data_IF_426234755302
#
_entry.id   IF_426234755302
#
_cell.length_a   1.000
_cell.length_b   1.000
_cell.length_c   1.000
_cell.angle_alpha   90.00
_cell.angle_beta   90.00
_cell.angle_gamma   90.00
#
_symmetry.space_group_name_H-M   'P 1'
#
loop_
_entity.id
_entity.type
_entity.pdbx_description
1 polymer ?
#
# COMPACT_ATOMS: atom_id res chain seq x y z
N UNK A 1 -15.46 6.39 -24.54
CA UNK A 1 -15.43 7.10 -23.36
C UNK A 1 -17.27 7.84 -23.34
N UNK A 2 -17.60 7.20 -22.14
CA UNK A 2 -19.05 7.45 -21.70
C UNK A 2 -18.80 9.27 -21.22
N UNK A 3 -18.90 9.99 -22.14
CA UNK A 3 -19.27 11.47 -21.61
C UNK A 3 -20.63 11.69 -21.21
N UNK A 4 -20.87 11.87 -19.69
CA UNK A 4 -22.27 12.26 -19.01
C UNK A 4 -22.53 13.87 -19.12
N UNK A 5 -21.87 14.49 -20.06
CA UNK A 5 -22.09 15.87 -20.19
C UNK A 5 -23.20 16.17 -21.20
N UNK A 6 -24.42 16.86 -21.10
CA UNK A 6 -24.79 17.38 -21.97
C UNK A 6 -23.96 19.32 -21.91
N UNK A 7 -23.56 20.07 -23.01
CA UNK A 7 -23.62 21.16 -23.45
C UNK A 7 -24.85 22.01 -23.19
N UNK A 8 -25.58 22.61 -22.13
CA UNK A 8 -26.06 23.28 -22.39
C UNK A 8 -25.69 25.01 -22.70
N UNK A 9 -26.60 25.79 -23.37
CA UNK A 9 -26.13 26.94 -23.55
C UNK A 9 -27.44 27.69 -22.87
N UNK A 10 -26.86 28.69 -21.85
CA UNK A 10 -28.29 29.17 -21.43
C UNK A 10 -27.56 30.82 -21.29
N UNK A 11 -28.52 31.77 -22.07
CA UNK A 11 -28.36 33.23 -22.25
C UNK A 11 -28.07 33.75 -21.45
N UNK A 12 -27.40 34.50 -20.50
CA UNK A 12 -27.57 35.13 -19.15
C UNK A 12 -27.70 36.31 -20.19
N UNK A 13 -29.04 36.97 -19.56
CA UNK A 13 -29.36 38.57 -20.23
C UNK A 13 -28.45 39.37 -19.16
N UNK A 14 -26.78 39.48 -19.25
CA UNK A 14 -26.06 40.33 -18.85
C UNK A 14 -26.62 42.22 -19.44
N UNK A 15 -27.52 42.72 -18.24
CA UNK A 15 -27.94 43.58 -18.80
C UNK A 15 -27.06 45.19 -19.20
N UNK A 16 -26.48 44.80 -20.33
CA UNK A 16 -25.53 45.82 -20.75
C UNK A 16 -25.82 45.86 -22.24
N UNK A 17 -27.27 46.39 -22.55
CA UNK A 17 -27.30 46.80 -24.22
C UNK A 17 -26.94 48.16 -23.95
N UNK A 18 -25.71 48.39 -24.71
CA UNK A 18 -25.56 49.99 -25.91
C UNK A 18 -24.46 50.12 -26.20
N UNK A 19 -23.58 49.44 -26.32
CA UNK A 19 -22.31 49.31 -27.37
C UNK A 19 -21.95 47.79 -27.72
N UNK A 20 -22.26 47.43 -28.48
CA UNK A 20 -21.88 46.71 -29.76
C UNK A 20 -20.96 45.50 -29.46
N UNK A 21 -20.78 44.75 -27.98
CA UNK A 21 -20.31 43.83 -27.77
C UNK A 21 -20.33 42.64 -28.21
N UNK A 22 -19.67 41.54 -28.56
CA UNK A 22 -20.00 40.05 -28.52
C UNK A 22 -20.60 39.32 -27.26
N UNK A 23 -22.07 38.81 -27.70
CA UNK A 23 -22.62 38.11 -26.66
C UNK A 23 -21.75 37.19 -26.52
N UNK A 24 -21.17 36.84 -25.03
CA UNK A 24 -19.74 35.37 -25.33
C UNK A 24 -21.52 34.41 -24.29
N UNK A 25 -21.63 33.27 -25.12
CA UNK A 25 -22.27 32.50 -24.78
C UNK A 25 -21.51 31.44 -23.57
N UNK A 26 -22.12 31.36 -22.23
CA UNK A 26 -21.26 30.71 -21.23
C UNK A 26 -21.97 29.21 -21.98
N UNK A 27 -20.87 28.38 -22.56
CA UNK A 27 -21.48 26.99 -22.19
C UNK A 27 -20.89 26.31 -20.73
N UNK A 28 -22.62 25.83 -20.06
CA UNK A 28 -22.05 25.18 -18.87
C UNK A 28 -22.61 23.70 -19.13
N UNK A 29 -21.70 22.29 -18.49
CA UNK A 29 -21.92 21.50 -18.63
C UNK A 29 -22.53 20.52 -17.46
N UNK A 30 -23.98 20.11 -18.39
CA UNK A 30 -24.82 19.46 -17.08
C UNK A 30 -24.61 18.29 -17.20
N UNK A 31 -24.20 17.81 -16.09
CA UNK A 31 -24.09 16.12 -15.92
C UNK A 31 -25.40 15.27 -15.26
N UNK A 32 -25.26 14.71 -16.67
CA UNK A 32 -26.73 13.85 -16.95
C UNK A 32 -26.37 12.54 -16.21
N UNK A 33 -27.01 12.39 -14.29
CA UNK A 33 -26.39 10.99 -13.89
C UNK A 33 -27.57 10.22 -14.91
N UNK A 34 -27.19 9.60 -15.53
CA UNK A 34 -27.79 8.13 -16.42
C UNK A 34 -27.86 6.94 -15.42
N UNK A 35 -28.49 6.55 -15.16
CA UNK A 35 -29.27 5.35 -14.16
C UNK A 35 -27.68 4.27 -14.63
N UNK A 36 -27.56 4.04 -15.85
CA UNK A 36 -26.10 3.22 -16.12
C UNK A 36 -24.78 3.54 -16.00
N UNK A 37 -24.56 5.24 -15.55
CA UNK A 37 -23.06 5.22 -15.25
C UNK A 37 -23.67 5.43 -13.43
N UNK A 38 -24.78 5.59 -12.78
CA UNK A 38 -25.06 5.18 -11.22
C UNK A 38 -24.94 3.78 -10.97
N UNK A 39 -25.23 2.95 -11.57
CA UNK A 39 -24.55 1.12 -11.44
C UNK A 39 -23.60 1.09 -12.23
N UNK A 40 -23.18 1.60 -13.29
CA UNK A 40 -21.53 1.04 -13.26
C UNK A 40 -20.24 1.78 -13.05
N UNK A 41 -20.47 3.02 -12.20
CA UNK A 41 -19.64 3.66 -11.48
C UNK A 41 -18.81 3.11 -10.51
N UNK A 42 -19.66 2.30 -9.52
CA UNK A 42 -19.27 1.60 -8.23
C UNK A 42 -18.81 0.13 -8.70
N UNK A 43 -19.02 -0.28 -9.98
CA UNK A 43 -18.60 -1.91 -10.16
C UNK A 43 -16.93 -1.17 -10.82
N UNK A 44 -16.78 -0.24 -11.37
CA UNK A 44 -15.46 0.31 -11.97
C UNK A 44 -14.80 0.91 -11.27
N UNK A 45 -14.94 1.14 -9.63
CA UNK A 45 -14.20 1.37 -8.83
C UNK A 45 -14.02 0.12 -8.03
N UNK A 46 -14.45 -0.67 -7.93
CA UNK A 46 -14.78 -2.01 -7.32
C UNK A 46 -13.48 -2.42 -7.88
N UNK A 47 -13.67 -2.81 -9.77
CA UNK A 47 -12.89 -3.37 -10.18
C UNK A 47 -11.62 -3.09 -10.29
N UNK A 48 -11.44 -1.53 -10.21
CA UNK A 48 -10.20 -0.11 -10.08
C UNK A 48 -9.02 -1.11 -8.51
N UNK A 49 -10.35 -0.91 -8.05
CA UNK A 49 -9.95 -1.06 -6.22
C UNK A 49 -8.91 -2.99 -6.17
N UNK A 50 -9.82 -3.30 -7.09
CA UNK A 50 -9.55 -4.90 -6.96
C UNK A 50 -8.11 -5.43 -7.91
N UNK A 51 -8.29 -4.93 -9.26
CA UNK A 51 -6.75 -4.36 -9.99
C UNK A 51 -5.61 -4.12 -9.31
N UNK A 52 -5.86 -3.21 -8.47
CA UNK A 52 -4.64 -2.82 -8.04
C UNK A 52 -4.30 -3.26 -7.01
N UNK A 53 -5.18 -4.03 -5.79
CA UNK A 53 -4.79 -4.92 -4.91
C UNK A 53 -3.83 -6.47 -5.69
N UNK A 54 -4.63 -6.66 -6.38
CA UNK A 54 -3.44 -7.94 -7.24
C UNK A 54 -2.19 -7.41 -7.75
N UNK A 55 -1.78 -5.97 -8.37
CA UNK A 55 -1.03 -5.73 -8.88
C UNK A 55 -0.02 -5.76 -7.42
N UNK A 56 -0.37 -4.62 -6.18
CA UNK A 56 0.39 -4.49 -5.01
C UNK A 56 0.50 -6.11 -4.34
N UNK A 57 -0.16 -7.03 -4.61
CA UNK A 57 0.22 -8.76 -4.58
C UNK A 57 1.41 -9.14 -5.30
N UNK A 58 1.34 -8.72 -6.32
CA UNK A 58 2.21 -9.53 -7.34
C UNK A 58 3.49 -8.55 -6.66
N UNK A 59 3.68 -6.97 -6.73
CA UNK A 59 4.79 -6.45 -6.41
C UNK A 59 5.46 -7.36 -5.03
N UNK A 60 4.45 -7.30 -3.96
CA UNK A 60 4.78 -7.75 -2.73
C UNK A 60 5.85 -8.87 -2.62
N UNK A 61 4.93 -10.36 -4.07
CA UNK A 61 5.56 -11.33 -4.09
C UNK A 61 6.86 -10.95 -4.57
N UNK A 62 7.38 -10.13 -5.89
CA UNK A 62 8.07 -10.11 -6.32
C UNK A 62 9.63 -9.49 -5.50
N UNK A 63 9.32 -8.60 -4.43
CA UNK A 63 10.28 -8.10 -3.59
C UNK A 63 10.55 -9.22 -2.84
N UNK A 64 9.45 -9.90 -1.71
CA UNK A 64 10.02 -11.03 -1.21
C UNK A 64 10.53 -11.97 -1.93
N UNK A 65 10.39 -12.34 -2.97
CA UNK A 65 11.15 -13.58 -3.96
C UNK A 65 12.51 -13.40 -3.64
N UNK A 66 13.17 -12.14 -4.18
CA UNK A 66 14.25 -11.27 -4.42
C UNK A 66 14.76 -11.49 -2.75
N UNK A 67 14.36 -10.89 -1.94
CA UNK A 67 14.89 -11.10 -1.20
C UNK A 67 15.20 -12.40 -0.27
N UNK A 68 14.26 -13.26 -0.36
CA UNK A 68 14.57 -14.81 0.02
C UNK A 68 15.32 -15.30 -0.90
N UNK A 69 15.59 -15.47 -1.89
CA UNK A 69 17.15 -15.97 -2.68
C UNK A 69 18.27 -15.16 -2.29
N UNK A 70 18.15 -13.90 -1.69
CA UNK A 70 19.44 -13.47 -1.02
C UNK A 70 19.75 -13.60 0.16
N UNK A 71 18.44 -13.61 0.83
CA UNK A 71 18.76 -14.49 2.06
C UNK A 71 19.42 -15.64 2.38
N UNK A 72 19.02 -16.76 1.73
CA UNK A 72 19.05 -18.12 1.02
C UNK A 72 20.24 -18.55 0.97
N UNK A 73 20.77 -17.48 -0.35
CA UNK A 73 22.18 -17.76 -0.87
C UNK A 73 23.37 -18.05 -0.13
N UNK A 74 24.07 -19.20 -0.46
CA UNK A 74 25.44 -19.36 0.79
C UNK A 74 26.25 -18.12 0.36
N UNK A 75 27.41 -17.49 1.18
CA UNK A 75 28.29 -16.91 0.99
C UNK A 75 29.89 -17.78 0.49
N UNK A 76 29.67 -17.97 -0.79
CA UNK A 76 30.94 -18.98 -1.08
C UNK A 76 32.07 -18.01 -0.89
N UNK A 77 32.74 -18.34 -0.08
CA UNK A 77 33.60 -18.06 0.70
C UNK A 77 34.36 -16.25 -0.27
N UNK A 78 33.17 -15.14 -0.90
CA UNK A 78 33.53 -14.14 -0.95
C UNK A 78 32.35 -12.92 -0.37
N UNK A 79 32.73 -11.75 0.80
CA UNK A 79 32.13 -10.94 1.26
C UNK A 79 30.44 -10.83 0.23
N UNK A 80 30.69 -11.58 -0.47
CA UNK A 80 29.14 -11.11 -1.18
C UNK A 80 28.36 -12.55 -1.51
N UNK A 81 27.05 -12.56 -1.83
CA UNK A 81 26.33 -13.61 -2.06
C UNK A 81 25.90 -13.72 -3.18
N UNK A 82 26.05 -14.91 -4.08
CA UNK A 82 25.52 -15.10 -5.41
C UNK A 82 23.84 -15.52 -5.41
N UNK A 83 23.61 -14.95 -6.41
CA UNK A 83 21.98 -14.79 -6.00
C UNK A 83 21.82 -15.16 -7.46
N UNK A 84 22.60 -15.60 -8.93
CA UNK A 84 22.12 -15.77 -9.92
C UNK A 84 21.75 -14.48 -10.94
N UNK A 85 21.06 -14.62 -12.25
CA UNK A 85 20.55 -13.52 -12.46
C UNK A 85 19.75 -12.55 -12.32
N UNK A 86 19.89 -12.02 -11.82
CA UNK A 86 18.99 -10.77 -11.46
C UNK A 86 17.49 -11.04 -11.60
N UNK A 87 17.36 -11.76 -9.79
CA UNK A 87 16.23 -12.41 -9.07
C UNK A 87 15.19 -11.95 -9.17
N UNK A 88 14.84 -10.67 -9.38
CA UNK A 88 13.50 -9.71 -9.45
C UNK A 88 12.92 -9.98 -10.90
N UNK A 89 13.58 -10.31 -12.28
CA UNK A 89 12.80 -10.55 -13.23
C UNK A 89 12.34 -11.96 -13.60
N UNK A 90 13.34 -13.06 -12.45
CA UNK A 90 13.01 -14.15 -12.71
C UNK A 90 11.30 -14.47 -11.44
N UNK A 91 11.21 -13.68 -10.45
CA UNK A 91 10.09 -13.30 -9.78
C UNK A 91 8.94 -13.29 -10.61
N UNK A 92 9.34 -11.95 -11.78
CA UNK A 92 8.19 -11.71 -12.67
C UNK A 92 7.72 -12.33 -13.06
N UNK A 93 8.66 -13.21 -13.86
CA UNK A 93 8.44 -14.66 -15.18
C UNK A 93 7.54 -15.43 -14.10
N UNK A 94 8.00 -15.82 -12.69
CA UNK A 94 7.31 -16.97 -12.13
C UNK A 94 6.12 -16.66 -11.69
N UNK A 95 5.92 -15.29 -11.15
CA UNK A 95 4.97 -14.94 -10.42
C UNK A 95 3.39 -14.52 -11.67
N UNK A 96 4.42 -14.34 -12.52
CA UNK A 96 3.17 -14.23 -13.69
C UNK A 96 2.55 -15.72 -14.89
N UNK A 97 3.31 -16.42 -14.92
CA UNK A 97 3.54 -17.70 -15.03
C UNK A 97 2.42 -18.69 -13.97
N UNK A 98 3.26 -18.77 -12.96
CA UNK A 98 2.39 -19.94 -12.14
C UNK A 98 1.51 -19.16 -10.63
N UNK A 99 1.47 -17.71 -10.32
CA UNK A 99 0.64 -17.47 -9.43
C UNK A 99 0.21 -15.88 -9.92
N UNK A 100 -0.45 -15.95 -11.02
CA UNK A 100 -1.48 -14.42 -11.68
C UNK A 100 -2.33 -15.39 -10.53
N UNK A 101 -3.05 -16.08 -11.13
CA UNK A 101 -4.37 -16.58 -10.39
C UNK A 101 -4.50 -16.42 -8.39
N UNK A 102 -3.00 -16.61 -8.04
CA UNK A 102 -3.26 -16.16 -6.49
C UNK A 102 -3.06 -15.07 -6.53
N UNK A 103 -2.63 -13.97 -7.04
CA UNK A 103 -2.61 -12.38 -6.67
C UNK A 103 -3.44 -11.70 -7.03
N UNK A 104 -4.67 -12.71 -8.02
CA UNK A 104 -6.00 -11.90 -8.39
C UNK A 104 -6.77 -12.51 -7.26
N UNK A 105 -6.94 -13.77 -6.90
CA UNK A 105 -7.51 -14.32 -5.42
C UNK A 105 -7.58 -13.33 -4.39
N UNK A 106 -5.86 -13.29 -4.10
CA UNK A 106 -5.42 -12.72 -2.85
C UNK A 106 -5.33 -11.25 -2.76
N UNK A 107 -5.55 -10.32 -4.36
CA UNK A 107 -5.85 -8.57 -4.01
C UNK A 107 -7.76 -8.94 -3.73
N UNK A 108 -8.73 -9.81 -3.88
CA UNK A 108 -9.79 -9.66 -3.17
C UNK A 108 -10.06 -9.92 -2.13
N UNK A 109 -9.45 -11.05 -1.46
CA UNK A 109 -9.05 -11.16 0.50
C UNK A 109 -8.38 -10.32 1.28
N UNK A 110 -7.14 -9.82 0.68
CA UNK A 110 -6.32 -8.91 1.14
C UNK A 110 -7.07 -6.93 0.87
N UNK A 111 -8.20 -7.05 -0.57
CA UNK A 111 -8.82 -6.11 -0.50
C UNK A 111 -9.75 -6.07 -0.04
N UNK A 112 -10.51 -7.01 0.80
CA UNK A 112 -11.50 -6.99 1.90
C UNK A 112 -11.15 -7.14 3.07
N UNK A 113 -10.32 -7.44 3.70
CA UNK A 113 -9.42 -7.60 5.40
C UNK A 113 -8.79 -6.22 5.60
N UNK A 114 -8.50 -5.66 4.77
CA UNK A 114 -7.60 -4.28 5.22
C UNK A 114 -8.49 -3.23 5.24
N UNK A 115 -9.52 -2.90 4.95
CA UNK A 115 -10.47 -1.82 5.38
C UNK A 115 -11.00 -2.18 6.78
N UNK A 116 -11.26 -4.17 6.81
CA UNK A 116 -11.27 -4.43 8.42
C UNK A 116 -10.57 -3.83 9.16
N UNK A 117 -9.40 -4.02 9.27
CA UNK A 117 -7.92 -3.38 10.14
C UNK A 117 -8.37 -1.96 10.42
N UNK A 118 -8.24 -1.83 9.61
CA UNK A 118 -8.40 0.06 9.53
C UNK A 118 -9.76 0.73 10.50
N UNK A 119 -10.56 -0.40 10.14
CA UNK A 119 -12.15 0.14 11.21
C UNK A 119 -12.16 -0.44 12.24
N UNK A 120 -11.48 -1.74 12.67
CA UNK A 120 -11.75 -2.46 13.58
C UNK A 120 -10.00 -2.68 14.57
N UNK A 121 -9.33 -1.05 14.37
CA UNK A 121 -7.90 -1.35 15.08
C UNK A 121 -7.90 -2.62 16.44
N UNK A 122 -8.72 -2.68 17.34
CA UNK A 122 -8.68 -3.08 18.32
C UNK A 122 -8.95 -4.56 18.36
N UNK A 123 -9.47 -4.61 17.22
CA UNK A 123 -9.34 -6.44 16.62
C UNK A 123 -7.90 -7.04 16.70
N UNK A 124 -6.90 -6.58 16.54
CA UNK A 124 -5.92 -7.38 17.02
C UNK A 124 -5.41 -7.00 18.70
N UNK A 125 -5.90 -6.10 19.50
CA UNK A 125 -5.61 -5.84 20.95
C UNK A 125 -6.42 -7.16 21.80
N UNK A 126 -5.48 -7.92 22.33
CA UNK A 126 -6.13 -8.88 23.22
C UNK A 126 -6.46 -8.33 24.91
N UNK A 127 -6.76 -7.39 24.60
CA UNK A 127 -7.35 -5.83 25.99
C UNK A 127 -8.66 -6.15 25.96
N UNK A 128 -9.19 -7.19 26.54
CA UNK A 128 -10.66 -7.55 27.30
C UNK A 128 -10.72 -8.23 28.32
N UNK A 129 -9.52 -8.36 29.01
CA UNK A 129 -9.26 -9.57 30.21
C UNK A 129 -8.51 -8.26 31.34
N UNK A 130 -9.53 -7.45 31.66
CA UNK A 130 -9.37 -7.04 33.31
C UNK A 130 -10.68 -6.35 33.71
N UNK A 131 -11.17 -6.58 35.10
CA UNK A 131 -11.95 -6.00 35.80
C UNK A 131 -13.35 -6.50 35.59
N UNK A 132 -14.09 -7.01 37.17
CA UNK A 132 -15.16 -7.45 37.32
C UNK A 132 -16.49 -6.70 36.97
N UNK A 133 -17.09 -7.03 36.26
CA UNK A 133 -17.58 -6.43 34.97
C UNK A 133 -18.99 -7.05 35.18
N UNK A 134 -20.03 -6.20 35.49
CA UNK A 134 -21.38 -5.98 35.61
C UNK A 134 -22.32 -7.18 35.06
N UNK A 135 -23.19 -7.79 34.94
CA UNK A 135 -23.54 -9.14 34.47
C UNK A 135 -24.62 -8.27 32.92
N UNK A 136 -24.71 -6.75 32.82
CA UNK A 136 -25.02 -6.25 31.52
C UNK A 136 -23.52 -6.19 30.93
N UNK A 137 -22.56 -6.07 31.41
CA UNK A 137 -21.32 -5.29 30.63
C UNK A 137 -20.84 -7.00 30.41
N UNK A 138 -20.54 -8.19 30.76
CA UNK A 138 -20.70 -9.63 30.43
C UNK A 138 -21.48 -10.09 29.35
N UNK A 139 -22.69 -9.71 29.62
CA UNK A 139 -23.37 -9.84 28.41
C UNK A 139 -23.43 -9.39 26.78
N UNK A 140 -22.78 -8.10 26.74
CA UNK A 140 -22.79 -7.00 25.66
C UNK A 140 -21.08 -7.56 25.33
N UNK A 141 -20.64 -7.32 25.88
CA UNK A 141 -18.85 -8.27 25.65
C UNK A 141 -18.89 -9.60 24.91
N UNK A 142 -19.75 -11.08 25.34
CA UNK A 142 -20.06 -11.42 25.06
C UNK A 142 -20.65 -12.00 23.41
N UNK A 143 -21.44 -10.94 23.20
CA UNK A 143 -22.26 -10.86 21.66
C UNK A 143 -21.25 -10.11 21.22
N UNK A 144 -20.46 -8.76 21.91
CA UNK A 144 -19.30 -8.57 20.55
C UNK A 144 -18.41 -10.00 20.51
N UNK A 145 -17.67 -10.30 21.69
CA UNK A 145 -16.47 -11.39 20.87
C UNK A 145 -17.28 -12.50 19.96
N UNK A 146 -18.76 -13.38 19.90
CA UNK A 146 -19.33 -13.80 18.97
C UNK A 146 -18.96 -13.77 17.38
N UNK A 147 -19.28 -12.09 17.62
CA UNK A 147 -18.92 -11.37 16.05
C UNK A 147 -17.95 -11.37 15.90
N UNK A 148 -16.64 -10.77 16.56
CA UNK A 148 -15.53 -10.27 16.60
C UNK A 148 -14.68 -11.55 16.30
N UNK A 149 -14.88 -12.49 17.22
CA UNK A 149 -13.85 -13.72 16.66
C UNK A 149 -13.09 -14.48 15.32
N UNK A 150 -14.89 -14.65 14.75
CA UNK A 150 -14.63 -14.79 13.05
C UNK A 150 -13.79 -13.87 12.56
N UNK A 151 -13.82 -12.71 12.51
CA UNK A 151 -13.74 -11.34 11.67
C UNK A 151 -11.82 -11.27 12.44
N UNK A 152 -11.65 -11.40 13.22
CA UNK A 152 -10.13 -11.13 13.68
C UNK A 152 -9.58 -12.44 13.33
N UNK A 153 -9.93 -13.32 13.54
CA UNK A 153 -9.73 -15.10 12.66
C UNK A 153 -9.26 -14.75 11.39
N UNK A 154 -10.39 -14.31 10.60
CA UNK A 154 -10.29 -13.98 9.04
C UNK A 154 -9.13 -13.03 8.67
N UNK A 155 -8.91 -11.81 9.55
CA UNK A 155 -8.03 -10.82 9.38
C UNK A 155 -6.62 -11.48 9.89
N UNK A 156 -6.14 -12.01 10.89
CA UNK A 156 -5.07 -12.54 11.21
C UNK A 156 -4.40 -13.47 10.52
N UNK A 157 -5.28 -14.44 9.84
CA UNK A 157 -5.32 -15.15 8.99
C UNK A 157 -4.15 -14.80 7.55
N UNK A 158 -5.25 -13.67 7.17
CA UNK A 158 -4.41 -13.19 5.85
C UNK A 158 -3.55 -11.80 6.08
N UNK A 159 -2.40 -12.41 6.17
CA UNK A 159 -1.35 -10.79 6.10
C UNK A 159 -0.77 -11.08 4.58
N UNK A 160 0.14 -10.24 5.05
CA UNK A 160 1.38 -9.73 3.48
C UNK A 160 2.21 -10.91 3.75
N UNK A 161 2.52 -11.54 5.14
CA UNK A 161 3.68 -12.47 4.64
C UNK A 161 3.39 -13.71 4.63
N UNK A 162 1.93 -13.97 3.96
CA UNK A 162 1.47 -15.08 2.82
C UNK A 162 2.26 -15.36 1.79
N UNK A 163 2.54 -14.00 1.35
CA UNK A 163 3.69 -13.94 -0.29
C UNK A 163 5.00 -13.74 0.01
N UNK A 164 5.20 -13.69 1.24
CA UNK A 164 6.75 -14.39 1.49
C UNK A 164 6.65 -15.74 1.73
N UNK A 165 5.75 -16.61 2.24
CA UNK A 165 5.96 -18.09 2.40
C UNK A 165 5.49 -18.74 1.22
N UNK A 166 4.89 -17.88 -0.18
CA UNK A 166 4.45 -18.51 -1.33
C UNK A 166 5.85 -18.20 -2.14
N UNK A 167 6.29 -17.08 -1.76
CA UNK A 167 7.70 -16.86 -2.11
C UNK A 167 9.15 -17.88 -1.95
N UNK A 168 8.93 -19.05 -0.58
CA UNK A 168 9.75 -20.00 -0.39
C UNK A 168 9.21 -21.08 -0.94
N UNK A 169 7.71 -21.29 -0.59
CA UNK A 169 7.20 -22.39 -0.72
C UNK A 169 6.73 -23.15 -1.99
N UNK A 170 6.59 -21.96 -2.80
CA UNK A 170 6.04 -22.19 -4.03
C UNK A 170 4.47 -22.67 -4.13
N UNK A 171 4.11 -22.54 -3.10
CA UNK A 171 2.65 -22.97 -2.62
C UNK A 171 1.18 -22.09 -3.37
N UNK A 172 0.47 -22.85 -3.73
CA UNK A 172 -0.67 -21.14 -4.12
C UNK A 172 -1.21 -19.96 -2.68
N UNK A 173 -1.88 -19.37 -3.09
CA UNK A 173 -2.38 -18.28 -1.74
C UNK A 173 -2.95 -19.36 -0.79
N UNK A 174 -4.05 -19.76 -0.53
CA UNK A 174 -4.56 -20.57 0.62
C UNK A 174 -3.80 -21.10 1.35
N UNK A 175 -2.41 -22.40 1.03
CA UNK A 175 -1.84 -22.86 1.75
C UNK A 175 -0.77 -22.65 2.29
N UNK A 176 0.17 -21.36 1.52
CA UNK A 176 0.83 -20.05 1.94
C UNK A 176 0.22 -19.60 2.98
N UNK A 177 -0.80 -19.16 2.65
CA UNK A 177 -1.49 -18.26 3.87
C UNK A 177 -1.37 -19.32 5.33
N UNK A 178 -1.89 -20.64 5.39
CA UNK A 178 -2.10 -21.40 6.08
C UNK A 178 -0.63 -21.77 7.16
N UNK A 179 0.00 -21.62 6.47
CA UNK A 179 1.64 -21.77 6.92
C UNK A 179 2.11 -20.98 7.25
N UNK A 180 2.01 -19.86 6.66
CA UNK A 180 2.54 -18.21 7.13
C UNK A 180 1.83 -17.89 8.43
N UNK A 181 0.37 -17.92 8.76
CA UNK A 181 -0.25 -17.79 9.81
C UNK A 181 0.37 -18.84 11.24
N UNK A 182 0.01 -19.98 10.59
CA UNK A 182 0.65 -21.13 11.87
C UNK A 182 2.04 -20.26 12.47
N UNK A 183 3.08 -20.07 11.32
CA UNK A 183 4.80 -20.02 11.87
C UNK A 183 4.78 -18.68 12.42
N UNK A 184 3.82 -17.28 12.07
CA UNK A 184 3.59 -16.52 13.04
C UNK A 184 3.10 -16.78 14.05
N UNK A 185 1.67 -16.67 14.58
CA UNK A 185 1.44 -17.64 15.82
C UNK A 185 2.35 -18.21 16.92
N UNK A 186 3.00 -19.34 16.67
CA UNK A 186 4.20 -20.05 16.71
C UNK A 186 4.98 -19.44 17.46
N UNK A 187 5.77 -18.83 16.58
CA UNK A 187 7.22 -17.55 16.86
C UNK A 187 6.74 -17.19 18.19
N UNK A 188 7.64 -17.50 18.81
CA UNK A 188 7.62 -16.46 19.98
C UNK A 188 8.73 -15.05 20.09
N UNK A 189 9.04 -14.98 19.01
CA UNK A 189 10.27 -13.66 18.05
C UNK A 189 10.00 -12.72 18.30
N UNK A 190 11.14 -11.51 18.72
CA UNK A 190 11.02 -10.14 18.34
C UNK A 190 10.23 -9.79 17.03
N UNK A 191 10.26 -10.16 16.13
CA UNK A 191 9.80 -9.94 14.75
C UNK A 191 8.38 -8.96 14.74
N UNK A 192 7.40 -9.03 15.64
CA UNK A 192 6.59 -7.99 15.75
C UNK A 192 7.14 -6.52 16.44
N UNK A 193 7.75 -6.70 16.95
CA UNK A 193 8.92 -5.43 17.65
C UNK A 193 9.33 -4.84 16.89
N UNK A 194 10.28 -5.62 15.88
CA UNK A 194 10.65 -4.96 14.50
C UNK A 194 10.14 -4.64 13.50
N UNK A 195 9.12 -5.13 13.11
CA UNK A 195 7.54 -4.81 11.96
C UNK A 195 7.60 -2.91 12.06
N UNK A 196 7.31 -3.02 13.80
CA UNK A 196 6.80 -1.56 13.89
C UNK A 196 7.81 -0.58 13.92
N UNK A 197 8.83 -0.83 14.66
CA UNK A 197 10.18 -0.08 13.89
C UNK A 197 10.39 0.30 13.02
N UNK A 198 10.69 -0.87 12.17
CA UNK A 198 11.24 -0.61 10.56
C UNK A 198 9.88 0.53 10.00
N UNK A 199 8.50 -0.10 10.23
CA UNK A 199 7.27 1.19 9.40
C UNK A 199 7.33 2.77 10.17
N UNK A 200 8.00 2.61 11.68
CA UNK A 200 8.28 3.82 11.93
C UNK A 200 9.49 4.77 11.74
N UNK A 201 10.90 3.96 11.30
CA UNK A 201 11.83 4.96 10.37
C UNK A 201 11.27 4.80 9.01
N UNK A 202 10.73 4.18 8.40
CA UNK A 202 10.14 4.21 7.27
C UNK A 202 9.28 5.39 6.83
N UNK A 203 8.22 6.08 7.99
CA UNK A 203 7.20 6.78 7.89
C UNK A 203 8.62 8.15 8.44
N UNK A 204 9.35 8.26 9.41
CA UNK A 204 10.45 9.60 9.63
C UNK A 204 11.45 9.45 8.37
N UNK A 205 11.95 8.22 7.49
CA UNK A 205 12.43 8.91 6.41
C UNK A 205 11.50 9.72 5.09
N UNK A 206 10.31 8.93 4.88
CA UNK A 206 9.02 9.85 4.00
C UNK A 206 9.25 10.99 4.19
N UNK A 207 9.00 11.78 5.55
CA UNK A 207 8.96 12.86 6.01
C UNK A 207 9.68 13.82 5.68
N UNK A 208 11.45 13.26 6.13
CA UNK A 208 12.44 13.63 5.69
C UNK A 208 12.25 14.14 4.41
N UNK A 209 12.75 12.94 3.63
CA UNK A 209 12.44 13.23 1.96
C UNK A 209 11.72 14.22 1.71
N UNK A 210 10.84 14.22 2.15
CA UNK A 210 9.39 15.39 1.67
C UNK A 210 9.80 16.55 2.08
N UNK A 211 10.14 17.20 3.47
CA UNK A 211 10.44 18.41 3.67
C UNK A 211 12.12 18.89 3.40
N UNK A 212 12.56 17.79 2.96
CA UNK A 212 13.97 18.61 2.59
C UNK A 212 13.99 19.04 0.67
N UNK A 213 13.05 18.02 -0.21
CA UNK A 213 12.77 18.37 -1.39
C UNK A 213 11.69 19.56 -0.99
N UNK A 214 10.70 19.70 -0.62
CA UNK A 214 9.92 20.82 -0.11
C UNK A 214 11.01 22.42 0.32
N UNK A 215 11.67 22.38 1.25
CA UNK A 215 12.54 23.11 1.31
C UNK A 215 13.72 23.99 0.33
N UNK A 216 14.11 23.00 -0.61
CA UNK A 216 15.20 22.74 -1.73
C UNK A 216 14.47 23.54 -2.97
N UNK A 217 13.08 23.41 -3.17
CA UNK A 217 12.06 23.61 -4.71
C UNK A 217 11.93 25.53 -3.53
N UNK A 218 11.72 25.43 -2.84
CA UNK A 218 11.65 26.69 -2.04
C UNK A 218 12.76 27.94 -2.35
N UNK A 219 13.76 27.17 -2.00
CA UNK A 219 15.15 27.63 -2.08
C UNK A 219 15.45 28.14 -3.51
N UNK A 220 15.26 27.41 -4.27
CA UNK A 220 15.25 27.77 -5.71
C UNK A 220 14.18 28.48 -6.38
N UNK A 221 13.20 28.48 -5.65
CA UNK A 221 12.01 29.24 -6.77
C UNK A 221 12.57 30.95 -6.03
N UNK A 222 12.72 31.05 -4.71
CA UNK A 222 12.72 32.43 -4.00
C UNK A 222 14.39 32.84 -4.18
N UNK A 223 15.58 32.38 -4.84
CA UNK A 223 16.73 32.99 -4.85
C UNK A 223 16.85 32.85 -6.37
N UNK A 224 16.66 32.33 -7.14
CA UNK A 224 16.79 32.04 -8.31
C UNK A 224 16.18 33.26 -9.29
N UNK A 225 16.61 34.78 -9.80
CA UNK A 225 16.18 35.42 -10.45
C UNK A 225 15.41 35.00 -11.66
N UNK A 226 15.41 33.89 -12.42
CA UNK A 226 14.57 33.27 -13.24
C UNK A 226 12.96 32.83 -12.59
N UNK A 227 12.75 32.70 -11.47
CA UNK A 227 11.64 32.11 -10.71
C UNK A 227 11.25 33.37 -9.85
N UNK A 228 11.96 34.29 -9.33
CA UNK A 228 11.62 35.50 -8.12
C UNK A 228 11.16 36.82 -8.87
N UNK A 229 12.24 37.16 -10.13
CA UNK A 229 12.07 38.47 -10.80
C UNK A 229 10.31 38.22 -11.51
N UNK A 230 9.43 39.57 -11.13
CA UNK A 230 8.12 39.62 -11.58
C UNK A 230 8.55 39.72 -13.32
N UNK A 231 9.84 40.57 -13.82
CA UNK A 231 10.07 40.87 -15.35
C UNK A 231 10.56 39.13 -16.19
N UNK A 232 10.54 38.13 -15.29
CA UNK A 232 10.89 36.86 -15.98
C UNK A 232 9.45 36.12 -16.48
N UNK A 233 9.70 35.78 -17.35
CA UNK A 233 8.42 34.81 -18.16
C UNK A 233 8.10 33.37 -17.25
N UNK A 234 9.27 33.46 -16.46
CA UNK A 234 9.18 32.20 -15.36
C UNK A 234 8.57 32.56 -14.24
N UNK A 235 8.28 33.48 -13.73
CA UNK A 235 8.12 34.02 -12.27
C UNK A 235 6.90 33.18 -11.59
N UNK A 236 7.01 32.89 -10.62
CA UNK A 236 6.57 32.23 -9.66
C UNK A 236 5.74 33.35 -8.63
N UNK A 237 4.70 33.82 -8.64
CA UNK A 237 3.85 34.42 -7.77
C UNK A 237 3.71 34.18 -6.24
N UNK A 238 3.21 32.51 -6.30
CA UNK A 238 3.68 31.70 -4.53
C UNK A 238 4.50 30.88 -4.80
N UNK A 239 5.93 31.05 -4.39
CA UNK A 239 6.67 29.87 -4.57
C UNK A 239 6.47 29.19 -3.12
N UNK A 240 5.81 29.54 -1.82
CA UNK A 240 5.45 28.85 -0.75
C UNK A 240 4.49 27.50 -1.56
N UNK A 241 3.10 27.93 -2.36
CA UNK A 241 1.88 26.38 -2.57
C UNK A 241 2.80 25.60 -3.53
N UNK A 242 3.63 26.25 -4.04
CA UNK A 242 4.32 25.47 -5.32
C UNK A 242 4.95 24.51 -4.53
N UNK A 243 5.97 25.12 -3.85
CA UNK A 243 6.89 23.96 -2.66
C UNK A 243 6.35 22.71 -2.19
N UNK A 244 5.09 23.53 -1.45
CA UNK A 244 4.04 22.62 -0.93
C UNK A 244 3.52 21.31 -1.38
N UNK A 245 3.13 21.99 -2.11
CA UNK A 245 2.60 20.56 -3.30
C UNK A 245 3.75 20.13 -3.94
N UNK A 246 4.51 20.12 -3.97
CA UNK A 246 5.98 19.55 -4.67
C UNK A 246 6.48 18.46 -3.56
N UNK A 247 6.07 19.13 -2.38
CA UNK A 247 6.53 18.29 -1.04
C UNK A 247 5.45 17.40 -0.77
N UNK A 248 4.21 17.26 -1.18
CA UNK A 248 2.75 16.15 -0.74
C UNK A 248 3.08 15.33 -1.82
N UNK A 249 3.86 15.41 -2.88
CA UNK A 249 3.99 14.78 -4.26
C UNK A 249 5.18 13.63 -3.64
N UNK A 250 6.55 14.64 -3.21
CA UNK A 250 7.69 13.98 -3.09
C UNK A 250 7.38 13.10 -2.06
N UNK A 251 6.21 13.28 -0.47
CA UNK A 251 5.90 12.72 0.12
C UNK A 251 5.09 11.51 -0.77
N UNK A 252 4.52 11.07 -1.52
CA UNK A 252 3.67 9.82 -2.15
C UNK A 252 4.83 8.84 -2.54
N UNK A 253 5.83 10.10 -3.54
CA UNK A 253 6.74 8.66 -3.83
C UNK A 253 7.82 8.15 -2.59
N UNK A 254 8.21 9.07 -1.92
CA UNK A 254 8.95 8.31 -0.80
C UNK A 254 8.40 7.32 0.20
N UNK A 255 6.86 7.81 0.35
CA UNK A 255 5.92 6.35 1.27
C UNK A 255 6.36 5.25 0.15
N UNK A 256 6.30 5.23 -1.50
CA UNK A 256 6.29 4.05 -2.49
C UNK A 256 7.52 3.15 -2.22
N UNK A 257 8.73 3.98 -2.40
CA UNK A 257 9.88 3.26 -1.83
C UNK A 257 10.33 2.84 -0.38
N UNK A 258 9.93 3.68 0.55
CA UNK A 258 10.15 2.95 1.85
C UNK A 258 9.63 1.49 1.81
N UNK A 259 8.00 1.47 1.52
CA UNK A 259 7.78 0.53 1.01
C UNK A 259 8.49 -0.92 0.68
N UNK A 260 9.06 -0.74 -0.27
CA UNK A 260 10.26 -2.06 -0.63
C UNK A 260 10.86 -2.01 0.19
N UNK A 261 11.40 -0.87 1.34
CA UNK A 261 12.80 -1.24 2.33
C UNK A 261 11.68 -2.12 3.41
N UNK A 262 10.03 -1.75 3.37
CA UNK A 262 9.53 -2.64 5.06
C UNK A 262 9.39 -4.00 4.23
N UNK A 263 8.78 -4.14 3.12
CA UNK A 263 9.05 -6.07 2.70
C UNK A 263 10.18 -6.77 2.71
N UNK A 264 11.48 -5.94 2.16
CA UNK A 264 12.26 -6.75 2.71
C UNK A 264 12.88 -6.97 4.35
N UNK A 265 12.70 -6.05 5.18
CA UNK A 265 13.05 -5.95 6.57
C UNK A 265 12.01 -7.18 6.54
N UNK A 266 10.43 -7.62 6.45
CA UNK A 266 9.64 -8.41 6.62
C UNK A 266 10.29 -9.61 6.53
N UNK A 267 10.22 -9.44 4.93
CA UNK A 267 10.78 -10.85 4.20
C UNK A 267 11.45 -11.48 4.97
N UNK A 268 13.12 -10.59 5.31
CA UNK A 268 14.20 -10.79 6.11
C UNK A 268 13.94 -11.93 7.56
N UNK A 269 13.17 -11.07 8.10
CA UNK A 269 12.43 -11.61 9.33
C UNK A 269 12.11 -12.76 9.17
N UNK A 270 10.85 -12.91 8.46
CA UNK A 270 10.34 -13.93 8.36
C UNK A 270 10.74 -15.31 7.67
N UNK A 271 12.73 -14.79 6.92
CA UNK A 271 13.32 -16.01 6.64
C UNK A 271 13.81 -16.48 7.86
N UNK A 272 14.21 -15.49 8.49
CA UNK A 272 14.74 -15.92 10.28
C UNK A 272 14.16 -16.94 10.69
N UNK A 273 12.70 -16.85 10.84
CA UNK A 273 11.43 -17.44 11.56
C UNK A 273 11.25 -18.97 11.06
N UNK A 274 12.08 -18.92 9.71
CA UNK A 274 11.67 -19.69 8.76
C UNK A 274 12.67 -20.69 9.49
N UNK A 275 14.11 -20.37 9.41
CA UNK A 275 14.70 -21.10 9.50
C UNK A 275 14.96 -21.66 10.81
N UNK A 276 14.64 -20.93 12.03
CA UNK A 276 14.26 -20.83 13.44
C UNK A 276 13.90 -22.23 13.79
N UNK A 277 12.30 -22.18 12.75
CA UNK A 277 11.88 -23.31 13.16
C UNK A 277 12.04 -25.19 12.81
N UNK A 278 13.36 -24.75 11.79
CA UNK A 278 13.90 -25.97 11.38
C UNK A 278 15.16 -26.51 12.27
N UNK A 279 14.72 -27.92 12.65
CA UNK A 279 16.08 -28.41 13.59
C UNK A 279 17.17 -28.17 12.63
N UNK A 280 18.23 -28.37 13.37
CA UNK A 280 19.64 -28.11 12.42
C UNK A 280 19.93 -29.27 11.67
N UNK A 281 20.03 -28.73 10.64
CA UNK A 281 20.79 -29.77 9.41
C UNK A 281 22.68 -30.27 9.91
N UNK A 282 22.32 -31.50 10.70
CA UNK A 282 23.85 -31.47 10.98
C UNK A 282 24.17 -32.03 10.02
N UNK A 283 25.04 -31.00 9.42
CA UNK A 283 25.86 -31.77 8.46
C UNK A 283 26.73 -33.06 8.90
N UNK A 284 26.20 -33.94 8.63
CA UNK A 284 26.88 -35.58 8.41
C UNK A 284 28.04 -35.63 6.87
N UNK A 285 28.88 -34.86 7.23
CA UNK A 285 29.80 -35.76 6.62
C UNK A 285 31.22 -34.54 6.86
N UNK A 286 32.37 -34.99 7.69
CA UNK A 286 33.60 -34.18 7.87
C UNK A 286 34.14 -33.91 6.47
#
# INVERSE_FOLDING_TARGET
MASSGKVGATEIPMGLEQNGDIGILPLHREFVWDVRLMFFAPLWWLALFWVVEALMAFAHFVISYTATVWYFSPPEGADERDVGWFPPLVAIGLGSIHHLGSFAVGGLVMGATRPIRLLFPWAATKHFASTDDSAVVRSLRNSFRNIMSPLAFVVDRFTSSGYIEMSISSKPFFPAMDKSHMRLIQARSPATYLHGAVATASAIASLFISLLVGMMTYSTLTAAEKYASVASPSFVAAPLCVSIFTAAISFMIAMHSMAVWDIVADTFMYCFLVESVQPPVVDEDP
#
